data_IF_492392646901
#
_entry.id   IF_492392646901
#
_cell.length_a   1.000
_cell.length_b   1.000
_cell.length_c   1.000
_cell.angle_alpha   90.00
_cell.angle_beta   90.00
_cell.angle_gamma   90.00
#
_symmetry.space_group_name_H-M   'P 1'
#
loop_
_entity.id
_entity.type
_entity.pdbx_description
1 polymer ?
#
# COMPACT_ATOMS: atom_id res chain seq x y z
N UNK A 1 1.72 13.44 -5.83
CA UNK A 1 2.19 14.24 -4.40
C UNK A 1 0.83 14.85 -4.23
N UNK A 2 -0.13 14.58 -3.04
CA UNK A 2 -1.11 14.65 -2.65
C UNK A 2 -1.07 15.86 -2.00
N UNK A 3 -1.09 17.30 -3.15
CA UNK A 3 -1.32 18.58 -2.48
C UNK A 3 -2.03 18.85 -1.31
N UNK A 4 -3.09 18.18 -1.18
CA UNK A 4 -4.20 17.98 0.09
C UNK A 4 -3.26 17.87 1.20
N UNK A 5 -2.66 16.75 1.21
CA UNK A 5 -2.47 16.22 2.86
C UNK A 5 -1.13 17.48 3.55
N UNK A 6 -0.03 17.70 2.54
CA UNK A 6 0.57 18.54 2.54
C UNK A 6 -0.13 20.05 3.22
N UNK A 7 -0.96 20.38 2.98
CA UNK A 7 -1.81 21.69 3.35
C UNK A 7 -2.60 21.44 4.86
N UNK A 8 -3.11 19.84 4.60
CA UNK A 8 -3.71 19.55 5.98
C UNK A 8 -2.96 19.79 7.21
N UNK A 9 -1.69 19.18 6.90
CA UNK A 9 -0.45 19.13 8.01
C UNK A 9 0.19 20.66 8.22
N UNK A 10 0.26 21.48 7.21
CA UNK A 10 0.38 22.47 7.36
C UNK A 10 0.04 23.38 8.13
N UNK A 11 -1.43 22.91 7.59
CA UNK A 11 -2.57 24.14 8.90
C UNK A 11 -3.28 23.22 10.27
N UNK A 12 -2.18 22.15 10.34
CA UNK A 12 -2.90 21.01 11.69
C UNK A 12 -4.19 20.84 11.59
N UNK A 13 -5.11 20.63 10.35
CA UNK A 13 -6.01 19.85 10.58
C UNK A 13 -5.96 18.22 10.86
N UNK A 14 -4.51 17.68 10.57
CA UNK A 14 -4.02 16.15 10.56
C UNK A 14 -3.00 16.77 11.47
N UNK A 15 -2.63 15.44 12.54
CA UNK A 15 -1.47 16.22 13.07
C UNK A 15 -0.50 14.83 12.64
N UNK A 16 -0.59 13.66 11.80
CA UNK A 16 0.28 12.71 11.48
C UNK A 16 -0.28 12.26 10.04
N UNK A 17 0.49 11.92 9.55
CA UNK A 17 0.50 11.05 8.14
C UNK A 17 1.11 9.96 8.16
N UNK A 18 0.68 8.25 7.99
CA UNK A 18 1.22 7.16 7.80
C UNK A 18 1.44 7.22 6.23
N UNK A 19 2.15 6.91 5.71
CA UNK A 19 2.41 6.41 4.23
C UNK A 19 3.66 6.25 3.59
N UNK A 20 4.05 6.12 2.39
CA UNK A 20 4.93 5.50 1.62
C UNK A 20 5.64 7.03 0.68
N UNK A 21 5.20 8.36 0.80
CA UNK A 21 5.97 9.10 0.47
C UNK A 21 6.46 9.83 1.87
N UNK A 22 7.94 10.15 1.51
CA UNK A 22 8.45 11.00 2.51
C UNK A 22 8.54 12.20 2.04
N UNK A 23 7.95 12.97 2.77
CA UNK A 23 7.95 14.69 3.03
C UNK A 23 9.18 15.51 3.08
N UNK A 24 9.93 15.84 2.15
CA UNK A 24 11.64 16.35 2.13
C UNK A 24 10.85 17.56 2.40
N UNK A 25 10.71 18.46 2.54
CA UNK A 25 10.13 20.32 2.92
C UNK A 25 10.77 20.42 4.51
N UNK A 26 11.24 21.40 4.73
CA UNK A 26 11.97 22.10 6.33
C UNK A 26 11.04 21.57 7.24
N UNK A 27 9.76 22.17 6.46
CA UNK A 27 8.59 22.64 7.59
C UNK A 27 7.63 21.49 8.36
N UNK A 28 8.55 20.09 7.22
CA UNK A 28 7.93 18.26 8.17
C UNK A 28 9.11 17.23 8.34
N UNK A 29 8.32 17.15 9.77
CA UNK A 29 9.63 15.75 10.20
C UNK A 29 8.97 14.70 9.72
N UNK A 30 9.69 13.64 9.37
CA UNK A 30 9.33 12.57 8.69
C UNK A 30 10.87 11.49 9.25
N UNK A 31 10.07 10.24 9.46
CA UNK A 31 10.85 9.37 10.30
C UNK A 31 10.18 7.66 9.58
N UNK A 32 11.46 7.33 9.02
CA UNK A 32 10.56 5.74 9.00
C UNK A 32 10.21 4.68 9.92
N UNK A 33 8.82 4.25 9.49
CA UNK A 33 8.18 3.27 10.30
C UNK A 33 8.93 1.66 9.67
N UNK A 34 8.31 1.63 8.47
CA UNK A 34 8.96 -0.06 7.81
C UNK A 34 9.42 -0.05 7.00
N UNK A 35 10.24 -0.91 5.94
CA UNK A 35 10.29 -1.53 5.07
C UNK A 35 9.13 -2.50 4.84
N UNK A 36 8.63 -2.06 3.55
CA UNK A 36 7.39 -3.43 3.11
C UNK A 36 7.81 -3.86 1.61
N UNK A 37 7.21 -4.89 1.27
CA UNK A 37 7.25 -5.44 -0.04
C UNK A 37 5.76 -5.80 -0.76
N UNK A 38 5.77 -5.47 -1.95
CA UNK A 38 4.93 -5.55 -2.73
C UNK A 38 4.52 -6.95 -3.40
N UNK A 39 3.65 -8.10 -2.91
CA UNK A 39 3.04 -8.96 -3.30
C UNK A 39 1.82 -9.83 -4.06
N UNK A 40 2.08 -10.31 -5.31
CA UNK A 40 0.64 -10.99 -5.30
C UNK A 40 -0.28 -11.15 -4.62
N UNK A 41 -1.41 -10.76 -4.61
CA UNK A 41 -2.07 -11.61 -4.19
C UNK A 41 -3.58 -12.55 -4.99
N UNK A 42 -3.55 -13.45 -4.61
CA UNK A 42 -4.70 -14.40 -5.10
C UNK A 42 -5.34 -15.28 -4.15
N UNK A 43 -6.73 -15.80 -4.58
CA UNK A 43 -7.62 -16.94 -3.70
C UNK A 43 -6.63 -18.14 -4.20
N UNK A 44 -6.67 -18.87 -2.70
CA UNK A 44 -5.87 -20.21 -3.19
C UNK A 44 -6.99 -21.05 -3.70
N UNK A 45 -7.72 -20.79 -3.93
CA UNK A 45 -8.39 -21.53 -5.21
C UNK A 45 -8.51 -21.10 -6.64
N UNK A 46 -7.24 -20.51 -6.64
CA UNK A 46 -7.55 -19.43 -7.93
C UNK A 46 -6.75 -20.73 -8.87
N UNK A 47 -7.82 -20.49 -10.16
CA UNK A 47 -6.91 -21.62 -11.51
C UNK A 47 -5.92 -22.30 -12.02
N UNK A 48 -5.26 -21.02 -12.18
CA UNK A 48 -4.25 -20.31 -12.83
C UNK A 48 -2.77 -20.11 -11.99
N UNK A 49 -3.29 -18.90 -11.02
CA UNK A 49 -2.18 -18.93 -10.35
C UNK A 49 -1.57 -19.55 -9.09
N UNK A 50 -0.24 -20.00 -9.07
CA UNK A 50 0.25 -21.27 -8.11
C UNK A 50 1.69 -21.62 -8.33
N UNK A 51 2.35 -21.06 -7.55
CA UNK A 51 3.80 -21.46 -7.56
C UNK A 51 4.78 -20.43 -8.08
N UNK A 52 5.74 -20.47 -8.51
CA UNK A 52 6.88 -19.89 -9.30
C UNK A 52 5.67 -18.99 -10.24
N UNK A 53 5.82 -17.91 -10.44
CA UNK A 53 4.83 -16.93 -11.96
C UNK A 53 6.54 -15.98 -12.40
N UNK A 54 6.02 -15.84 -13.76
CA UNK A 54 6.69 -15.13 -14.21
C UNK A 54 5.90 -13.75 -14.67
N UNK A 55 6.28 -12.70 -14.92
CA UNK A 55 6.02 -11.48 -15.20
C UNK A 55 4.44 -11.06 -16.27
N UNK A 56 4.58 -12.24 -16.94
CA UNK A 56 3.25 -12.25 -17.94
C UNK A 56 2.18 -13.18 -17.68
N UNK A 57 2.50 -13.91 -16.38
CA UNK A 57 1.34 -15.11 -16.01
C UNK A 57 0.22 -14.04 -15.34
N UNK A 58 0.89 -12.99 -14.46
CA UNK A 58 0.05 -11.68 -13.56
C UNK A 58 -0.46 -10.82 -14.51
N UNK A 59 0.23 -10.44 -15.60
CA UNK A 59 -0.63 -9.50 -16.49
C UNK A 59 -1.63 -10.28 -17.31
N UNK A 60 -1.76 -11.64 -17.77
CA UNK A 60 -3.03 -11.95 -18.21
C UNK A 60 -4.16 -11.99 -17.62
N UNK A 61 -3.75 -11.97 -16.23
CA UNK A 61 -5.15 -11.93 -15.05
C UNK A 61 -6.16 -11.04 -15.10
N UNK A 62 -7.47 -11.06 -14.51
CA UNK A 62 -7.82 -9.88 -14.04
C UNK A 62 -7.38 -9.10 -13.04
N UNK A 63 -7.55 -7.89 -12.95
CA UNK A 63 -7.21 -7.00 -11.47
C UNK A 63 -7.94 -6.58 -10.94
N UNK A 64 -7.82 -6.51 -9.70
CA UNK A 64 -9.01 -6.05 -8.48
C UNK A 64 -7.90 -4.94 -8.01
N UNK A 65 -8.06 -3.55 -7.99
CA UNK A 65 -7.05 -2.30 -7.39
C UNK A 65 -7.88 -1.61 -6.71
N UNK A 66 -7.21 -0.41 -5.34
CA UNK A 66 -7.19 0.46 -5.33
C UNK A 66 -7.48 1.19 -6.24
N UNK A 67 -8.19 2.22 -6.39
CA UNK A 67 -8.89 3.27 -7.47
C UNK A 67 -7.52 4.09 -7.31
N UNK A 68 -6.87 4.60 -8.66
CA UNK A 68 -5.38 5.19 -9.25
C UNK A 68 -5.24 5.73 -9.07
N UNK A 69 -6.38 6.69 -9.28
CA UNK A 69 -6.41 8.26 -9.03
C UNK A 69 -6.19 9.00 -7.55
N UNK A 70 -6.46 8.20 -6.74
CA UNK A 70 -6.41 7.79 -4.91
C UNK A 70 -5.05 7.49 -4.62
N UNK A 71 -4.31 6.49 -5.15
CA UNK A 71 -3.17 5.56 -4.86
C UNK A 71 -2.47 5.65 -6.01
N UNK A 72 -2.19 6.68 -6.90
CA UNK A 72 -1.41 6.53 -7.42
C UNK A 72 -0.27 6.48 -8.14
N UNK A 73 0.69 7.15 -6.59
CA UNK A 73 1.84 6.77 -6.62
C UNK A 73 1.82 5.16 -5.46
N UNK A 74 1.19 4.45 -5.57
CA UNK A 74 0.93 3.23 -4.81
C UNK A 74 1.11 1.83 -5.63
N UNK A 75 0.55 2.26 -6.69
CA UNK A 75 -0.33 1.30 -7.69
C UNK A 75 0.35 1.67 -9.04
N UNK A 76 0.33 2.82 -9.57
CA UNK A 76 1.09 3.36 -11.06
C UNK A 76 2.30 2.41 -11.26
N UNK A 77 3.50 1.73 -10.90
CA UNK A 77 4.42 1.35 -11.28
C UNK A 77 4.09 -0.40 -12.03
N UNK A 78 2.82 -0.37 -11.38
CA UNK A 78 2.78 -1.85 -12.39
C UNK A 78 1.51 -1.57 -13.26
N UNK A 79 0.44 -0.69 -13.26
CA UNK A 79 0.14 -0.10 -14.45
C UNK A 79 0.30 0.67 -15.65
N UNK A 80 1.51 0.76 -15.44
CA UNK A 80 2.13 2.12 -17.00
C UNK A 80 2.12 2.05 -17.77
N UNK A 81 1.20 0.80 -18.40
CA UNK A 81 0.70 0.89 -19.47
C UNK A 81 -0.44 0.49 -20.05
N UNK A 82 -1.27 1.13 -21.02
CA UNK A 82 -2.28 0.75 -21.47
C UNK A 82 -2.80 -0.68 -21.48
N UNK A 83 -2.34 -1.30 -21.96
CA UNK A 83 -2.45 -2.95 -21.87
C UNK A 83 -2.31 -3.82 -20.23
N UNK A 84 -1.88 -2.74 -19.28
CA UNK A 84 -2.21 -3.65 -17.96
C UNK A 84 -2.81 -2.95 -17.45
N UNK A 85 -3.31 -1.77 -17.67
CA UNK A 85 -4.61 -0.94 -17.40
C UNK A 85 -6.02 -2.01 -17.76
N UNK A 86 -5.81 -1.73 -18.97
CA UNK A 86 -6.66 -2.85 -19.89
C UNK A 86 -6.98 -4.28 -18.84
N UNK A 87 -6.59 -4.83 -18.34
CA UNK A 87 -6.84 -5.87 -17.31
C UNK A 87 -7.60 -5.53 -15.78
N UNK A 88 -7.50 -4.30 -15.49
CA UNK A 88 -7.99 -4.10 -14.26
C UNK A 88 -9.76 -3.97 -14.06
N UNK A 89 -10.53 -5.11 -13.91
CA UNK A 89 -11.75 -5.37 -14.14
C UNK A 89 -12.28 -5.13 -12.84
N UNK A 90 -11.63 -4.94 -11.57
CA UNK A 90 -12.59 -3.92 -10.17
C UNK A 90 -11.50 -3.23 -9.70
N UNK A 91 -12.24 -1.63 -9.23
CA UNK A 91 -11.48 -0.57 -8.47
C UNK A 91 -12.10 -0.87 -7.57
N UNK A 92 -12.08 -0.57 -6.56
CA UNK A 92 -12.28 -0.54 -4.56
C UNK A 92 -11.79 0.61 -4.26
N UNK A 93 -12.28 1.25 -2.60
CA UNK A 93 -11.65 2.69 -2.56
C UNK A 93 -10.91 2.10 -1.20
N UNK A 94 -10.66 0.88 -0.86
CA UNK A 94 -9.74 0.47 -0.27
C UNK A 94 -9.28 -0.76 -0.17
N UNK A 95 -7.97 -1.19 0.18
CA UNK A 95 -7.60 -2.16 0.33
C UNK A 95 -7.55 -3.69 0.15
N UNK A 96 -8.64 -3.33 1.77
CA UNK A 96 -9.47 -4.77 2.25
C UNK A 96 -10.48 -4.72 1.87
N UNK A 97 -10.73 -4.41 0.92
CA UNK A 97 -12.31 -4.51 0.30
C UNK A 97 -11.80 -4.93 -1.13
N UNK A 98 -10.31 -4.64 -1.80
CA UNK A 98 -10.10 -5.41 -2.69
C UNK A 98 -9.65 -6.64 -2.46
N UNK A 99 -8.73 -6.81 -1.64
CA UNK A 99 -8.57 -8.42 -0.99
C UNK A 99 -9.81 -9.18 -0.78
N UNK A 100 -10.87 -8.87 -0.53
CA UNK A 100 -12.22 -9.67 -0.14
C UNK A 100 -12.58 -9.59 -1.66
N UNK A 101 -12.62 -9.08 -2.56
CA UNK A 101 -13.29 -9.48 -4.15
C UNK A 101 -11.85 -10.21 -4.67
N UNK A 102 -10.94 -10.64 -4.15
CA UNK A 102 -9.39 -11.06 -4.77
C UNK A 102 -10.31 -12.43 -4.32
N UNK A 103 -10.38 -12.58 -2.84
CA UNK A 103 -10.90 -14.01 -1.97
C UNK A 103 -12.10 -14.85 -2.96
N UNK A 104 -13.30 -14.22 -3.24
CA UNK A 104 -14.21 -14.77 -3.58
C UNK A 104 -14.49 -14.42 -5.50
N UNK A 105 -13.56 -14.02 -6.28
CA UNK A 105 -13.23 -14.42 -7.67
C UNK A 105 -11.82 -15.07 -7.69
N UNK A 106 -11.63 -14.91 -9.25
CA UNK A 106 -10.24 -15.26 -9.98
C UNK A 106 -9.46 -14.35 -10.32
N UNK A 107 -9.62 -13.01 -9.12
CA UNK A 107 -8.73 -12.02 -9.81
C UNK A 107 -7.40 -11.88 -9.20
N UNK A 108 -6.64 -10.65 -9.02
CA UNK A 108 -5.47 -10.90 -8.55
C UNK A 108 -5.19 -9.49 -7.95
N UNK A 109 -4.35 -9.55 -6.61
CA UNK A 109 -4.35 -8.18 -6.86
C UNK A 109 -2.41 -8.00 -6.53
N UNK A 110 -2.07 -6.38 -6.80
CA UNK A 110 -0.59 -6.42 -5.86
C UNK A 110 -0.74 -5.22 -4.70
N UNK A 111 0.03 -5.79 -3.37
CA UNK A 111 -0.52 -5.81 -2.12
C UNK A 111 0.60 -5.16 -1.24
N UNK A 112 0.35 -4.82 -0.33
CA UNK A 112 1.25 -4.78 0.49
C UNK A 112 1.63 -6.20 1.21
N UNK A 113 2.57 -6.61 1.64
CA UNK A 113 2.96 -7.47 2.04
C UNK A 113 2.49 -7.77 3.55
N UNK A 114 2.35 -6.93 4.42
CA UNK A 114 2.43 -6.79 5.65
C UNK A 114 0.39 -7.23 6.09
N UNK A 115 0.00 -6.13 5.06
CA UNK A 115 -1.64 -6.18 4.63
C UNK A 115 -2.20 -7.63 4.30
N UNK A 116 -1.77 -7.58 3.12
CA UNK A 116 -1.66 -9.12 2.44
C UNK A 116 -1.99 -10.34 3.67
N UNK A 117 -0.84 -10.12 4.49
CA UNK A 117 -0.26 -11.01 5.68
C UNK A 117 -1.44 -11.39 6.85
N UNK A 118 -1.77 -9.99 6.92
CA UNK A 118 -2.98 -10.11 8.10
C UNK A 118 -4.33 -10.35 7.96
N UNK A 119 -4.89 -10.46 6.45
CA UNK A 119 -5.72 -10.92 6.02
C UNK A 119 -5.71 -12.61 5.25
N UNK A 120 -4.97 -12.98 4.82
CA UNK A 120 -4.55 -14.09 4.28
C UNK A 120 -4.98 -15.72 4.65
N UNK A 121 -5.14 -16.12 5.69
CA UNK A 121 -5.95 -16.44 6.60
C UNK A 121 -7.33 -16.56 6.58
N UNK A 122 -7.69 -15.22 6.99
CA UNK A 122 -8.90 -14.49 6.99
C UNK A 122 -9.63 -14.60 6.13
N UNK A 123 -9.31 -15.29 4.60
CA UNK A 123 -9.71 -14.25 3.25
C UNK A 123 -9.10 -15.55 2.28
N UNK A 124 -8.95 -16.81 2.93
CA UNK A 124 -8.34 -17.98 2.20
C UNK A 124 -7.36 -17.41 1.46
N UNK A 125 -6.25 -16.81 1.19
CA UNK A 125 -5.62 -15.97 0.46
C UNK A 125 -4.39 -16.65 0.38
N UNK A 126 -3.63 -16.35 -1.37
CA UNK A 126 -2.01 -17.30 -0.99
C UNK A 126 -1.34 -16.02 -1.23
N UNK A 127 -0.57 -15.77 -1.34
CA UNK A 127 0.76 -14.70 -1.09
C UNK A 127 1.53 -15.19 -2.08
N UNK A 128 2.43 -14.58 -2.67
CA UNK A 128 3.10 -15.17 -3.78
C UNK A 128 4.15 -13.73 -3.90
N UNK A 129 5.54 -13.94 -4.54
CA UNK A 129 6.54 -13.41 -4.42
C UNK A 129 5.99 -12.50 -5.86
N UNK A 130 6.37 -11.08 -6.07
CA UNK A 130 6.21 -10.54 -7.61
C UNK A 130 7.52 -11.14 -8.25
N UNK A 131 8.05 -11.64 -9.46
CA UNK A 131 8.52 -12.09 -10.18
C UNK A 131 9.25 -10.54 -10.93
N UNK A 132 9.12 -9.42 -10.54
CA UNK A 132 9.38 -8.11 -10.70
C UNK A 132 10.83 -7.39 -10.42
N UNK A 133 11.57 -6.44 -10.77
CA UNK A 133 12.18 -5.86 -9.93
C UNK A 133 11.12 -4.80 -8.64
N UNK A 134 10.99 -5.42 -7.65
CA UNK A 134 9.90 -4.49 -6.89
C UNK A 134 10.89 -4.13 -5.76
N UNK A 135 11.58 -2.45 -5.69
CA UNK A 135 11.95 -1.64 -4.49
C UNK A 135 10.81 -1.88 -3.45
N UNK A 136 11.67 -2.45 -2.52
CA UNK A 136 11.15 -2.47 -1.08
C UNK A 136 10.65 -1.02 -0.96
N UNK A 137 9.17 -0.54 -0.57
CA UNK A 137 8.89 0.78 -0.15
C UNK A 137 8.91 1.03 1.81
N UNK A 138 9.48 2.20 1.86
CA UNK A 138 9.30 2.70 3.19
C UNK A 138 8.06 3.44 3.52
N UNK A 139 7.98 2.94 4.84
CA UNK A 139 6.27 3.81 4.91
C UNK A 139 7.02 4.18 5.88
N UNK A 140 6.47 5.61 6.04
CA UNK A 140 7.05 6.90 6.95
C UNK A 140 6.08 7.13 7.94
N UNK A 141 6.11 7.96 9.13
CA UNK A 141 5.17 8.83 9.91
C UNK A 141 5.64 10.14 9.87
N UNK A 142 4.90 10.57 9.37
CA UNK A 142 4.97 12.47 8.78
C UNK A 142 4.15 13.07 9.75
N UNK A 143 4.61 14.72 9.85
CA UNK A 143 3.76 15.53 10.78
C UNK A 143 4.56 17.29 10.82
N UNK A 144 4.07 18.14 10.98
CA UNK A 144 4.42 19.19 10.96
C UNK A 144 5.74 19.69 11.72
N UNK A 145 6.49 20.10 11.75
CA UNK A 145 7.73 20.03 12.83
C UNK A 145 7.47 21.48 14.06
N UNK A 146 6.27 22.09 13.91
CA UNK A 146 6.21 22.72 15.04
C UNK A 146 5.45 22.08 16.02
N UNK A 147 4.69 20.73 15.38
CA UNK A 147 3.93 20.50 16.31
C UNK A 147 4.91 19.27 17.20
N UNK A 148 6.08 18.60 16.88
CA UNK A 148 7.05 17.82 17.56
C UNK A 148 7.12 18.67 19.38
N UNK A 149 7.05 19.78 19.54
CA UNK A 149 7.24 20.66 20.73
C UNK A 149 6.31 20.00 21.86
N UNK A 150 5.35 19.50 21.41
CA UNK A 150 3.94 19.44 22.02
C UNK A 150 4.36 18.06 23.03
N UNK A 151 4.39 18.08 24.25
CA UNK A 151 4.68 16.09 24.95
C UNK A 151 3.11 15.72 24.61
N UNK A 152 2.41 15.93 24.17
CA UNK A 152 1.45 14.89 23.80
C UNK A 152 1.48 14.08 22.23
N UNK A 153 1.85 15.15 21.59
CA UNK A 153 2.35 15.12 19.75
C UNK A 153 3.93 13.75 20.25
N UNK A 154 4.34 14.11 21.38
CA UNK A 154 5.71 13.06 21.99
C UNK A 154 5.72 12.08 21.96
N UNK A 155 4.88 11.96 22.78
CA UNK A 155 3.90 10.96 23.16
C UNK A 155 3.33 9.56 22.35
N UNK A 156 2.02 10.33 21.24
CA UNK A 156 1.76 9.72 20.27
C UNK A 156 2.70 9.11 18.93
N UNK A 157 3.68 10.11 18.65
CA UNK A 157 4.87 9.47 17.96
C UNK A 157 5.48 8.50 18.31
N UNK A 158 5.99 8.51 19.73
CA UNK A 158 6.96 7.41 20.40
C UNK A 158 6.20 6.02 20.00
N UNK A 159 4.82 5.97 20.81
CA UNK A 159 3.61 5.03 20.44
C UNK A 159 3.28 4.09 18.92
N UNK A 160 3.54 5.33 18.24
CA UNK A 160 3.35 4.59 16.60
C UNK A 160 4.46 4.32 16.01
N UNK A 161 5.32 4.81 16.65
CA UNK A 161 6.65 3.91 16.14
C UNK A 161 6.96 3.07 16.86
N UNK A 162 6.65 2.77 18.09
CA UNK A 162 6.80 1.78 18.49
C UNK A 162 5.90 0.08 18.30
N UNK A 163 4.82 0.68 17.98
CA UNK A 163 3.66 0.04 17.39
C UNK A 163 4.17 -0.77 16.12
N UNK A 164 4.71 0.12 15.43
CA UNK A 164 5.30 -0.34 13.84
C UNK A 164 6.50 -1.08 13.68
N UNK A 165 7.09 -0.98 14.43
CA UNK A 165 8.81 -1.44 14.51
C UNK A 165 8.72 -3.43 15.33
N UNK A 166 7.40 -3.33 15.55
CA UNK A 166 7.20 -4.89 16.08
C UNK A 166 7.12 -5.88 14.94
#
# INVERSE_FOLDING_TARGET
MNQNTEHQLRYQEIEFVIGYEEFRRPEFACVPLFKDEMVLVASRKHPRISGPLMENDIYQEEHAVVALDRYASFSQPWYDTADKQSRIAYQGNAMVSVLNVVSQTNMVAIAPRWLASEFADKLDLQILPLPLKVNSRTCYLSWHEAAGRDKGHQWMEELLVSICQR
#
